data_IF_157078053630
#
_entry.id   IF_157078053630
#
_cell.length_a   1.000
_cell.length_b   1.000
_cell.length_c   1.000
_cell.angle_alpha   90.00
_cell.angle_beta   90.00
_cell.angle_gamma   90.00
#
_symmetry.space_group_name_H-M   'P 1'
#
loop_
_entity.id
_entity.type
_entity.pdbx_description
1 polymer ?
#
# COMPACT_ATOMS: atom_id res chain seq x y z
N UNK A 1 -2.83 -2.92 -24.03
CA UNK A 1 -2.56 -3.52 -22.58
C UNK A 1 -2.30 -4.49 -22.54
N UNK A 2 -0.87 -4.53 -22.38
CA UNK A 2 -0.11 -5.77 -22.29
C UNK A 2 -0.41 -6.75 -20.44
N UNK A 3 -0.95 -7.94 -20.35
CA UNK A 3 -0.98 -8.48 -19.34
C UNK A 3 -0.68 -8.14 -17.73
N UNK A 4 0.52 -7.91 -17.72
CA UNK A 4 1.56 -7.48 -16.80
C UNK A 4 0.68 -6.21 -16.39
N UNK A 5 0.11 -5.39 -17.14
CA UNK A 5 0.00 -3.58 -16.62
C UNK A 5 -1.69 -3.82 -16.01
N UNK A 6 -1.94 -5.18 -16.56
CA UNK A 6 -4.10 -5.54 -15.77
C UNK A 6 -3.55 -6.14 -14.77
N UNK A 7 -2.57 -6.54 -14.32
CA UNK A 7 -2.32 -7.69 -13.28
C UNK A 7 -1.91 -6.07 -12.18
N UNK A 8 -0.68 -5.76 -12.45
CA UNK A 8 -0.51 -4.36 -11.50
C UNK A 8 -1.69 -3.36 -11.53
N UNK A 9 -2.49 -3.39 -12.02
CA UNK A 9 -3.67 -2.51 -12.09
C UNK A 9 -4.82 -3.29 -11.12
N UNK A 10 -4.91 -4.24 -11.27
CA UNK A 10 -6.20 -5.20 -10.09
C UNK A 10 -5.28 -5.07 -8.67
N UNK A 11 -3.52 -5.44 -8.36
CA UNK A 11 -3.11 -5.41 -7.18
C UNK A 11 -3.21 -4.13 -6.85
N UNK A 12 -2.99 -3.08 -7.65
CA UNK A 12 -3.27 -1.58 -7.03
C UNK A 12 -4.62 -1.34 -6.41
N UNK A 13 -5.57 -1.61 -7.48
CA UNK A 13 -7.26 -1.53 -6.87
C UNK A 13 -7.71 -2.45 -5.56
N UNK A 14 -6.95 -3.67 -5.39
CA UNK A 14 -7.44 -4.46 -4.33
C UNK A 14 -6.43 -3.68 -2.96
N UNK A 15 -5.52 -3.49 -3.21
CA UNK A 15 -4.95 -2.31 -2.29
C UNK A 15 -5.50 -1.16 -1.86
N UNK A 16 -5.79 -0.66 -2.48
CA UNK A 16 -6.39 1.08 -2.49
C UNK A 16 -8.20 0.71 -1.87
N UNK A 17 -9.15 0.20 -2.16
CA UNK A 17 -10.41 -0.72 -1.96
C UNK A 17 -10.18 -1.46 -0.63
N UNK A 18 -9.59 -2.08 0.05
CA UNK A 18 -9.04 -2.47 0.99
C UNK A 18 -8.86 -1.58 1.74
N UNK A 19 -7.79 -1.04 1.98
CA UNK A 19 -6.87 0.26 2.56
C UNK A 19 -8.23 1.95 2.31
N UNK A 20 -9.02 1.68 1.69
CA UNK A 20 -10.04 2.89 1.88
C UNK A 20 -10.99 1.74 2.79
N UNK A 21 -11.13 1.04 2.55
CA UNK A 21 -12.70 0.16 4.43
C UNK A 21 -11.79 0.87 5.50
N UNK A 22 -10.95 -0.13 5.43
CA UNK A 22 -9.42 0.14 6.41
C UNK A 22 -9.50 1.49 7.15
N UNK A 23 -9.01 2.11 6.14
CA UNK A 23 -8.93 4.12 6.65
C UNK A 23 -10.10 4.47 7.21
N UNK A 24 -11.74 3.92 6.24
CA UNK A 24 -12.97 4.71 7.18
C UNK A 24 -13.24 4.11 8.30
N UNK A 25 -12.79 2.88 8.94
CA UNK A 25 -13.21 2.31 9.95
C UNK A 25 -11.99 2.87 10.69
N UNK A 26 -10.65 3.01 10.71
CA UNK A 26 -9.82 3.83 11.64
C UNK A 26 -10.54 5.18 11.75
N UNK A 27 -10.72 6.12 10.67
CA UNK A 27 -11.48 7.51 10.76
C UNK A 27 -12.63 7.65 12.05
N UNK A 28 -13.41 6.56 11.56
CA UNK A 28 -14.43 6.68 12.08
C UNK A 28 -14.07 6.49 14.06
N UNK A 29 -12.76 6.07 14.42
CA UNK A 29 -12.77 5.33 16.01
C UNK A 29 -11.77 6.30 16.33
N UNK A 30 -10.71 7.02 15.51
CA UNK A 30 -9.65 7.42 16.03
C UNK A 30 -9.88 9.28 15.98
N UNK A 31 -10.51 9.60 14.64
CA UNK A 31 -10.96 11.13 15.13
C UNK A 31 -11.47 11.61 15.94
N UNK A 32 -12.25 11.09 16.82
CA UNK A 32 -12.85 11.76 18.30
C UNK A 32 -11.44 12.08 19.06
N UNK A 33 -10.63 11.36 19.52
CA UNK A 33 -9.76 11.78 20.33
C UNK A 33 -8.83 12.85 19.97
N UNK A 34 -7.67 12.84 19.27
CA UNK A 34 -6.39 13.49 18.55
C UNK A 34 -6.21 13.28 17.40
N UNK A 35 -6.94 14.58 16.43
CA UNK A 35 -6.66 14.54 15.45
C UNK A 35 -5.46 14.56 14.54
N UNK A 36 -4.28 15.66 15.09
CA UNK A 36 -3.29 15.68 14.61
C UNK A 36 -2.32 13.95 14.56
N UNK A 37 -2.47 13.60 16.01
CA UNK A 37 -1.82 12.19 15.92
C UNK A 37 -2.55 10.89 15.04
N UNK A 38 -3.75 11.16 14.63
CA UNK A 38 -4.52 10.47 13.81
C UNK A 38 -3.75 10.48 12.63
N UNK A 39 -3.64 11.88 11.90
CA UNK A 39 -2.77 12.24 10.85
C UNK A 39 -1.37 12.01 10.63
N UNK A 40 -0.66 12.23 12.11
CA UNK A 40 0.15 11.45 11.57
C UNK A 40 0.82 10.10 11.73
N UNK A 41 -0.17 9.00 11.99
CA UNK A 41 -0.18 7.35 12.24
C UNK A 41 -1.11 7.42 10.64
N UNK A 42 -1.71 7.49 10.42
CA UNK A 42 -2.81 7.21 9.35
C UNK A 42 -2.63 8.06 8.49
N UNK A 43 -2.03 9.22 8.15
CA UNK A 43 -2.03 9.79 6.89
C UNK A 43 -1.08 9.13 5.63
N UNK A 44 0.35 8.64 6.20
CA UNK A 44 1.00 8.18 5.26
C UNK A 44 0.36 7.11 4.56
N UNK A 45 -0.56 6.48 5.30
CA UNK A 45 -1.31 5.25 4.16
C UNK A 45 -2.44 5.78 3.46
N UNK A 46 -3.01 6.78 4.39
CA UNK A 46 -4.00 7.42 3.07
C UNK A 46 -3.33 8.35 1.72
N UNK A 47 -2.49 8.34 1.89
CA UNK A 47 -1.19 9.36 0.78
C UNK A 47 -0.74 8.41 -0.10
N UNK A 48 -0.69 6.97 0.19
CA UNK A 48 -0.49 5.80 -0.25
C UNK A 48 -1.52 5.25 -0.96
N UNK A 49 -2.29 5.35 -0.44
CA UNK A 49 -3.54 4.65 -1.04
C UNK A 49 -4.15 5.56 -1.98
N UNK A 50 -4.03 6.92 -1.89
CA UNK A 50 -4.39 8.30 -3.05
C UNK A 50 -3.85 7.83 -4.34
N UNK A 51 -2.13 7.60 -3.89
CA UNK A 51 -1.16 7.21 -5.26
C UNK A 51 -1.44 5.96 -6.03
N UNK A 52 -2.57 4.66 -5.48
CA UNK A 52 -2.45 3.64 -6.06
C UNK A 52 -4.24 4.17 -6.65
N UNK A 53 -5.33 4.88 -6.25
CA UNK A 53 -6.67 4.92 -6.87
C UNK A 53 -5.71 5.74 -8.39
N UNK A 54 -4.99 6.78 -7.77
CA UNK A 54 -4.41 7.73 -9.20
C UNK A 54 -4.21 6.42 -10.18
N UNK A 55 -3.39 5.37 -9.57
CA UNK A 55 -3.01 4.53 -10.72
C UNK A 55 -4.28 3.67 -11.72
N UNK A 56 -5.14 3.27 -10.69
CA UNK A 56 -6.23 2.44 -11.61
C UNK A 56 -6.79 3.29 -12.29
N UNK A 57 -7.27 5.07 -12.59
CA UNK A 57 -7.85 5.70 -12.73
C UNK A 57 -7.06 6.42 -14.11
N UNK A 58 -5.65 6.68 -14.10
CA UNK A 58 -4.54 7.35 -14.95
C UNK A 58 -3.72 6.75 -15.37
N UNK A 59 -3.59 6.94 -16.67
CA UNK A 59 -2.12 6.43 -16.95
C UNK A 59 -0.69 6.74 -16.12
N UNK A 60 0.05 5.92 -15.45
CA UNK A 60 0.81 6.67 -14.60
C UNK A 60 2.57 6.35 -15.11
N UNK A 61 3.14 6.78 -15.09
CA UNK A 61 4.49 6.66 -15.48
C UNK A 61 5.57 6.06 -14.42
N UNK A 62 6.86 4.98 -14.94
CA UNK A 62 6.91 4.20 -14.13
C UNK A 62 7.87 4.35 -12.95
N UNK A 63 8.06 5.71 -12.86
CA UNK A 63 9.38 5.88 -11.96
C UNK A 63 7.99 6.27 -11.15
N UNK A 64 6.56 7.04 -10.95
CA UNK A 64 6.03 7.58 -10.33
C UNK A 64 5.11 5.69 -9.86
N UNK A 65 4.58 4.88 -10.56
CA UNK A 65 4.38 3.30 -10.08
C UNK A 65 5.45 2.81 -9.17
N UNK A 66 6.48 3.03 -9.33
CA UNK A 66 7.60 2.43 -9.03
C UNK A 66 7.72 2.95 -6.83
N UNK A 67 7.29 5.00 -7.40
CA UNK A 67 7.63 5.60 -5.87
C UNK A 67 6.26 4.69 -5.25
N UNK A 68 5.53 4.89 -6.02
CA UNK A 68 3.83 4.59 -5.11
C UNK A 68 4.23 3.18 -4.34
N UNK A 69 4.66 1.74 -5.20
CA UNK A 69 5.41 0.37 -4.43
C UNK A 69 6.40 0.76 -3.21
N UNK A 70 7.08 2.05 -3.77
CA UNK A 70 8.17 2.11 -2.40
C UNK A 70 7.58 2.86 -1.32
N UNK A 71 7.20 3.63 -1.33
CA UNK A 71 6.18 4.72 -0.04
C UNK A 71 5.05 3.12 0.07
N UNK A 72 4.51 2.59 -0.47
CA UNK A 72 3.97 1.32 0.44
C UNK A 72 4.42 0.78 1.25
N UNK A 73 5.49 -0.04 0.45
CA UNK A 73 6.00 -1.29 1.60
C UNK A 73 6.94 -0.10 3.05
N UNK A 74 7.11 0.39 2.56
CA UNK A 74 7.22 1.53 3.88
C UNK A 74 6.65 1.49 4.85
N UNK A 75 5.40 2.17 4.51
CA UNK A 75 3.63 2.32 5.24
C UNK A 75 3.55 1.02 5.70
N UNK A 76 3.19 0.14 4.69
CA UNK A 76 2.84 -1.30 5.20
C UNK A 76 3.99 -2.16 6.03
N UNK A 77 5.05 -1.91 5.97
CA UNK A 77 6.43 -2.56 6.58
C UNK A 77 6.31 -1.95 8.09
N UNK A 78 6.32 -0.80 8.33
CA UNK A 78 6.32 0.02 9.43
C UNK A 78 5.67 -0.46 10.34
N UNK A 79 3.80 -0.73 9.95
CA UNK A 79 2.72 -1.40 10.38
C UNK A 79 3.00 -2.75 10.50
N UNK A 80 4.04 -3.79 10.28
CA UNK A 80 3.54 -4.47 10.35
C UNK A 80 4.36 -4.60 11.80
N UNK A 81 5.80 -4.12 11.35
CA UNK A 81 6.54 -4.51 12.42
C UNK A 81 6.04 -3.47 13.64
N UNK A 82 5.41 -2.76 13.66
CA UNK A 82 4.31 -1.82 15.21
C UNK A 82 3.63 -3.05 15.50
N UNK A 83 2.98 -3.56 15.11
CA UNK A 83 1.97 -4.76 14.99
C UNK A 83 2.39 -5.59 15.78
N UNK A 84 3.69 -6.72 14.92
CA UNK A 84 4.63 -7.57 15.20
C UNK A 84 5.12 -7.23 16.92
N UNK A 85 5.73 -6.01 17.15
CA UNK A 85 6.38 -5.94 18.11
C UNK A 85 5.21 -5.49 19.20
N UNK A 86 4.45 -4.97 19.19
CA UNK A 86 3.20 -5.23 20.12
C UNK A 86 2.52 -6.74 20.69
N UNK A 87 2.69 -7.58 19.71
CA UNK A 87 2.11 -8.64 19.47
C UNK A 87 3.35 -9.50 20.76
N UNK A 88 4.51 -9.39 20.28
CA UNK A 88 5.68 -10.30 21.37
C UNK A 88 6.40 -9.73 22.40
N UNK A 89 5.70 -7.99 22.47
CA UNK A 89 6.57 -7.07 23.66
C UNK A 89 6.17 -7.71 25.28
N UNK A 90 4.95 -8.33 25.45
CA UNK A 90 5.19 -9.32 26.68
C UNK A 90 5.30 -10.66 26.78
N UNK A 91 6.17 -11.21 26.15
CA UNK A 91 6.87 -12.50 25.46
C UNK A 91 5.33 -13.64 25.79
N UNK A 92 3.77 -13.22 25.79
CA UNK A 92 2.72 -13.92 25.32
C UNK A 92 2.57 -14.30 24.08
N UNK A 93 2.85 -13.23 23.33
CA UNK A 93 2.50 -13.13 21.87
C UNK A 93 2.76 -14.76 21.56
N UNK A 94 1.26 -15.48 20.95
CA UNK A 94 1.87 -17.29 20.44
C UNK A 94 1.55 -16.50 18.94
N UNK A 95 2.14 -17.51 18.31
CA UNK A 95 2.04 -17.62 16.79
C UNK A 95 0.38 -17.64 15.96
N UNK A 96 -0.27 -18.11 16.63
CA UNK A 96 -1.77 -18.54 16.78
C UNK A 96 -2.15 -17.01 16.52
N UNK A 97 -1.74 -16.15 17.86
CA UNK A 97 -2.24 -14.90 17.98
C UNK A 97 -2.05 -13.85 16.53
N UNK A 98 -0.29 -14.42 16.56
CA UNK A 98 -0.19 -13.41 14.95
C UNK A 98 -0.56 -13.78 13.48
N UNK A 99 -1.05 -15.18 13.40
CA UNK A 99 -1.41 -15.66 12.30
C UNK A 99 -3.62 -14.89 12.58
N UNK A 100 -3.51 -14.11 12.54
CA UNK A 100 -4.86 -13.60 12.72
C UNK A 100 -5.42 -13.04 10.88
N UNK A 101 -6.50 -12.73 11.08
CA UNK A 101 -6.87 -12.13 9.57
C UNK A 101 -6.28 -10.44 9.10
N UNK A 102 -6.27 -9.87 10.55
CA UNK A 102 -5.61 -8.53 10.48
C UNK A 102 -3.97 -8.66 10.31
N UNK A 103 -3.24 -9.48 10.91
CA UNK A 103 -2.10 -9.80 10.46
C UNK A 103 -1.32 -10.10 9.14
N UNK A 104 -2.77 -11.20 8.64
CA UNK A 104 -2.42 -11.95 7.49
C UNK A 104 -2.72 -10.45 6.51
N UNK A 105 -3.73 -9.68 6.66
CA UNK A 105 -3.83 -8.89 5.74
C UNK A 105 -2.72 -7.56 5.31
N UNK A 106 -2.16 -7.24 6.54
CA UNK A 106 -0.52 -6.24 6.34
C UNK A 106 0.61 -6.86 5.76
N UNK A 107 0.40 -8.76 6.28
CA UNK A 107 1.91 -9.09 5.43
C UNK A 107 1.34 -9.69 3.58
N UNK A 108 -0.03 -9.77 3.39
CA UNK A 108 -0.38 -9.64 2.10
C UNK A 108 -0.38 -8.05 1.15
N UNK A 109 -0.38 -7.08 2.16
CA UNK A 109 -0.25 -5.80 1.93
C UNK A 109 1.14 -5.47 1.45
N UNK A 110 2.36 -5.78 2.61
CA UNK A 110 3.68 -6.09 2.64
C UNK A 110 4.17 -6.52 1.37
N UNK A 111 4.05 -7.93 0.88
CA UNK A 111 4.28 -8.90 0.05
C UNK A 111 3.95 -8.26 -1.16
N UNK A 112 2.61 -7.67 -1.79
CA UNK A 112 2.39 -7.12 -2.86
C UNK A 112 2.80 -5.98 -2.87
N UNK A 113 3.24 -5.07 -1.71
CA UNK A 113 4.22 -4.07 -2.27
C UNK A 113 5.56 -3.93 -3.13
N UNK A 114 6.17 -4.99 -2.37
CA UNK A 114 7.60 -5.31 -2.41
C UNK A 114 7.37 -6.10 -4.06
N UNK A 115 6.62 -6.93 -4.11
CA UNK A 115 6.31 -7.73 -5.54
C UNK A 115 5.76 -6.36 -6.45
N UNK A 116 5.19 -5.19 -5.97
CA UNK A 116 5.11 -4.55 -7.09
C UNK A 116 5.97 -4.19 -7.28
N UNK A 117 7.06 -3.13 -6.45
CA UNK A 117 8.47 -2.55 -6.76
C UNK A 117 9.40 -3.16 -7.05
N UNK A 118 9.55 -4.73 -7.55
CA UNK A 118 10.61 -5.21 -7.60
C UNK A 118 10.04 -6.30 -9.54
N UNK A 119 8.84 -6.22 -9.15
CA UNK A 119 8.81 -6.53 -11.19
C UNK A 119 7.63 -5.88 -11.79
N UNK A 120 7.28 -4.54 -11.51
CA UNK A 120 6.58 -3.40 -12.46
C UNK A 120 8.01 -2.43 -12.67
N UNK A 121 8.78 -2.55 -13.40
CA UNK A 121 10.02 -2.57 -14.13
C UNK A 121 10.29 -1.51 -15.12
N UNK A 122 8.79 -2.17 -16.39
CA UNK A 122 8.73 -2.00 -17.60
C UNK A 122 8.87 -0.45 -18.49
N UNK A 123 9.81 0.09 -18.29
CA UNK A 123 9.57 1.20 -19.00
C UNK A 123 8.86 1.11 -20.75
N UNK A 124 9.22 0.32 -21.42
CA UNK A 124 8.20 0.52 -22.48
C UNK A 124 6.97 0.70 -22.41
N UNK A 125 6.25 0.38 -21.24
CA UNK A 125 5.08 0.61 -20.91
C UNK A 125 4.72 2.04 -20.72
N UNK A 126 5.88 3.17 -20.71
CA UNK A 126 5.92 4.09 -20.44
C UNK A 126 6.15 5.02 -21.69
N UNK A 127 6.85 4.46 -23.07
CA UNK A 127 6.45 4.62 -24.40
C UNK A 127 5.65 4.81 -24.93
N UNK A 128 4.73 3.92 -24.66
CA UNK A 128 3.54 3.87 -25.31
C UNK A 128 2.70 4.61 -25.02
N UNK A 129 2.82 5.03 -23.54
CA UNK A 129 1.42 5.99 -23.00
C UNK A 129 1.80 7.23 -22.96
N UNK A 130 3.28 7.71 -23.26
CA UNK A 130 4.09 8.80 -23.12
C UNK A 130 4.72 9.42 -24.27
N UNK A 131 4.63 8.94 -25.40
CA UNK A 131 5.21 8.53 -26.95
C UNK A 131 6.10 10.13 -26.73
N UNK A 132 5.78 11.75 -26.22
CA UNK A 132 6.51 12.63 -26.59
C UNK A 132 7.46 13.06 -25.59
N UNK A 133 7.68 12.39 -24.19
CA UNK A 133 8.09 12.73 -23.28
C UNK A 133 9.95 12.46 -23.08
N UNK A 134 10.25 12.03 -24.46
CA UNK A 134 11.45 12.13 -24.99
C UNK A 134 12.65 13.29 -24.81
N UNK A 135 12.04 14.49 -24.64
CA UNK A 135 12.61 16.10 -25.48
C UNK A 135 13.15 16.59 -24.09
#
# INVERSE_FOLDING_TARGET
MNDHSREFKALALMLALCASAWGLFCGLLVIIGDPIRSLLILGPGYAVTLGYWWRVWFPTRTSLRRTIWAASTLVQGAWLAGVSAMIFADGRGSLIEFVNPFTAWWIFAFATSVYGLVADKNPADDEELFPNSAS
#
